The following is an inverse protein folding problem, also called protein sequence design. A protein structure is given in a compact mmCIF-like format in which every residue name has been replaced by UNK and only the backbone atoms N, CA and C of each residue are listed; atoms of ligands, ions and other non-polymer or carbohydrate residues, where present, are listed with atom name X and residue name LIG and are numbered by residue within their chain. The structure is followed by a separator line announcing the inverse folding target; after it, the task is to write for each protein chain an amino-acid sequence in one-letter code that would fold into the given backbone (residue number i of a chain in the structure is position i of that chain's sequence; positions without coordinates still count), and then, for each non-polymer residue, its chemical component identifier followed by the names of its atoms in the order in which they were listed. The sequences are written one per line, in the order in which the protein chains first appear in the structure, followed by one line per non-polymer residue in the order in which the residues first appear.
data_IF_581639340943
#
_entry.id   IF_581639340943
#
_cell.length_a   1.000
_cell.length_b   1.000
_cell.length_c   1.000
_cell.angle_alpha   90.00
_cell.angle_beta   90.00
_cell.angle_gamma   90.00
#
_symmetry.space_group_name_H-M   'P 1'
#
loop_
_entity.id
_entity.type
_entity.pdbx_description
1 polymer ?
#
# COMPACT_ATOMS: atom_id res chain seq x y z
N UNK A 1 11.95 11.32 -1.79
CA UNK A 1 11.26 10.93 -3.01
C UNK A 1 11.56 9.51 -3.12
N UNK A 2 10.69 9.24 -3.54
CA UNK A 2 10.66 7.27 -3.96
C UNK A 2 11.61 6.92 -5.05
N UNK A 3 12.01 5.47 -4.92
CA UNK A 3 13.15 5.55 -5.61
C UNK A 3 12.87 4.60 -7.20
N UNK A 4 12.93 5.97 -8.12
CA UNK A 4 12.53 5.75 -9.37
C UNK A 4 13.70 5.29 -10.21
N UNK A 5 14.93 4.22 -9.44
CA UNK A 5 16.24 3.79 -9.72
C UNK A 5 16.56 3.37 -8.52
N UNK A 6 18.55 3.06 -8.83
CA UNK A 6 19.07 2.67 -7.49
C UNK A 6 19.74 3.84 -6.36
N UNK A 7 19.04 3.93 -5.48
CA UNK A 7 19.85 4.97 -4.52
C UNK A 7 20.52 4.89 -4.14
N UNK A 8 21.58 5.65 -3.40
CA UNK A 8 22.49 5.02 -2.39
C UNK A 8 22.04 4.54 -1.27
N UNK A 9 22.90 4.22 -0.28
CA UNK A 9 22.68 3.44 0.70
C UNK A 9 22.66 5.16 1.88
N UNK A 10 22.50 6.06 1.97
CA UNK A 10 22.59 7.32 2.46
C UNK A 10 21.23 7.40 2.18
N UNK A 11 20.44 7.73 0.70
CA UNK A 11 19.52 8.11 0.68
C UNK A 11 18.17 6.92 1.41
N UNK A 12 18.73 5.58 1.12
CA UNK A 12 18.18 4.33 2.13
C UNK A 12 17.88 4.49 3.22
N UNK A 13 18.79 4.89 4.09
CA UNK A 13 19.32 5.59 5.41
C UNK A 13 18.30 6.59 5.82
N UNK A 14 18.18 7.63 5.34
CA UNK A 14 17.40 8.90 5.11
C UNK A 14 15.69 8.90 4.95
N UNK A 15 15.51 7.59 4.22
CA UNK A 15 14.45 7.56 4.12
C UNK A 15 13.79 6.57 5.19
N UNK A 16 14.53 5.48 5.48
CA UNK A 16 14.08 4.53 6.71
C UNK A 16 13.84 5.29 8.26
N UNK A 17 14.72 6.51 8.14
CA UNK A 17 14.38 6.98 9.44
C UNK A 17 13.48 8.25 9.71
N UNK A 18 13.05 8.75 8.21
CA UNK A 18 11.64 9.46 7.99
C UNK A 18 10.70 8.53 7.92
N UNK A 19 10.86 7.54 7.66
CA UNK A 19 9.31 6.22 7.79
C UNK A 19 8.41 7.03 8.67
N UNK A 20 7.33 7.17 8.71
CA UNK A 20 6.00 7.30 10.12
C UNK A 20 6.12 5.73 10.53
N UNK A 21 6.56 5.44 11.08
CA UNK A 21 6.16 3.50 11.72
C UNK A 21 4.99 3.21 11.91
N UNK A 22 4.93 4.03 12.77
CA UNK A 22 3.08 3.83 13.52
C UNK A 22 2.07 3.86 12.83
N UNK A 23 2.06 4.17 11.30
CA UNK A 23 1.17 4.52 10.14
C UNK A 23 1.64 3.86 8.42
N UNK A 24 2.93 3.28 8.15
CA UNK A 24 2.97 2.70 7.67
C UNK A 24 2.70 1.37 7.74
N UNK A 25 2.10 0.67 6.34
CA UNK A 25 2.18 -0.66 6.47
C UNK A 25 2.93 -1.14 5.30
N UNK A 26 3.96 -2.20 5.83
CA UNK A 26 4.73 -3.40 5.21
C UNK A 26 4.17 -4.48 5.21
N UNK A 27 4.16 -5.21 3.68
CA UNK A 27 3.75 -6.30 3.52
C UNK A 27 4.98 -7.26 3.13
N UNK A 28 5.62 -7.85 3.42
CA UNK A 28 6.90 -8.62 3.50
C UNK A 28 6.86 -9.95 2.75
N UNK A 29 7.16 -10.46 1.52
CA UNK A 29 7.55 -11.73 1.24
C UNK A 29 9.13 -12.13 1.58
N UNK A 30 8.90 -13.38 2.28
CA UNK A 30 9.89 -14.26 2.69
C UNK A 30 10.21 -15.49 2.07
N UNK A 31 11.60 -15.64 1.76
CA UNK A 31 12.25 -16.84 1.21
C UNK A 31 13.12 -17.30 2.27
N UNK A 32 12.63 -18.24 3.17
CA UNK A 32 13.53 -18.67 4.67
C UNK A 32 13.18 -17.67 5.54
N UNK A 33 14.71 -17.16 6.09
CA UNK A 33 14.53 -15.70 7.35
C UNK A 33 14.97 -14.48 5.92
N UNK A 34 15.31 -14.79 4.88
CA UNK A 34 15.56 -13.32 3.92
C UNK A 34 14.46 -12.94 3.46
N UNK A 35 14.24 -11.54 3.69
CA UNK A 35 12.99 -10.25 3.03
C UNK A 35 13.59 -10.43 1.46
N UNK A 36 12.41 -11.24 0.61
CA UNK A 36 12.43 -10.89 -0.86
C UNK A 36 11.72 -10.41 -1.50
N UNK A 37 11.17 -9.18 -0.87
CA UNK A 37 9.98 -8.47 -1.86
C UNK A 37 9.32 -7.57 -0.48
N UNK A 38 9.13 -6.36 -0.69
CA UNK A 38 8.01 -6.06 0.40
C UNK A 38 7.24 -5.11 -0.09
N UNK A 39 5.83 -4.46 0.05
CA UNK A 39 4.81 -3.43 -0.56
C UNK A 39 4.89 -2.88 0.43
N UNK A 40 4.73 -1.14 0.18
CA UNK A 40 4.57 -0.26 1.04
C UNK A 40 3.88 0.81 1.41
N UNK A 41 2.63 0.84 2.22
CA UNK A 41 1.29 1.28 1.99
C UNK A 41 1.51 2.41 2.97
N UNK A 42 1.18 3.77 2.61
CA UNK A 42 1.91 5.11 3.44
C UNK A 42 0.58 5.68 2.70
N UNK A 43 -0.29 6.19 4.41
CA UNK A 43 -1.17 6.89 3.91
C UNK A 43 -0.92 8.32 4.00
N UNK A 44 -1.56 9.19 3.43
CA UNK A 44 -1.39 10.49 2.45
C UNK A 44 -1.73 11.33 3.40
N UNK A 45 -1.49 12.47 3.33
CA UNK A 45 -1.68 13.55 4.12
C UNK A 45 -2.66 14.68 3.32
N UNK A 46 -3.68 14.73 4.40
CA UNK A 46 -4.37 14.61 5.57
C UNK A 46 -5.32 13.16 5.32
N UNK A 47 -4.99 12.69 6.43
CA UNK A 47 -5.45 11.33 6.56
C UNK A 47 -7.14 10.95 6.60
N UNK A 48 -8.13 11.80 6.72
CA UNK A 48 -9.20 11.88 6.36
C UNK A 48 -9.24 11.74 4.45
N UNK A 49 -8.60 11.96 4.25
CA UNK A 49 -8.29 12.29 2.61
C UNK A 49 -8.77 10.48 1.95
N UNK A 50 -8.61 9.47 2.64
CA UNK A 50 -8.47 8.07 2.60
C UNK A 50 -7.37 7.94 1.49
N UNK A 51 -6.57 8.50 1.17
CA UNK A 51 -5.87 7.86 -0.06
C UNK A 51 -4.64 7.74 1.03
N UNK A 52 -3.94 6.54 0.39
CA UNK A 52 -2.64 6.33 0.50
C UNK A 52 -1.97 6.22 -0.89
N UNK A 53 -0.09 6.32 -0.38
CA UNK A 53 0.87 6.10 -1.70
C UNK A 53 1.35 4.40 -1.57
N UNK A 54 1.81 3.79 -2.50
CA UNK A 54 2.11 2.50 -2.79
C UNK A 54 3.10 2.23 -3.50
N UNK A 55 4.42 1.46 -3.28
CA UNK A 55 5.10 0.84 -3.66
C UNK A 55 5.67 -0.28 -3.47
N UNK A 56 6.46 -0.74 -4.31
CA UNK A 56 7.07 -2.20 -4.29
C UNK A 56 8.59 -2.35 -4.48
N UNK A 57 9.08 -3.36 -3.73
CA UNK A 57 10.76 -3.53 -3.91
C UNK A 57 10.86 -4.91 -3.94
N UNK A 58 11.51 -5.40 -4.78
CA UNK A 58 11.69 -7.24 -5.31
C UNK A 58 12.89 -6.89 -5.59
N UNK A 59 13.87 -8.08 -4.86
CA UNK A 59 14.83 -8.69 -4.86
C UNK A 59 15.67 -9.04 -6.35
N UNK A 60 16.19 -8.71 -6.79
CA UNK A 60 17.05 -8.73 -8.00
C UNK A 60 16.58 -10.58 -8.75
N UNK A 61 16.93 -11.13 -7.90
CA UNK A 61 16.64 -13.18 -8.06
C UNK A 61 14.97 -13.13 -8.59
N UNK A 62 14.54 -12.12 -7.53
CA UNK A 62 13.07 -12.86 -7.57
C UNK A 62 12.01 -11.86 -8.66
N UNK A 63 12.69 -10.91 -9.41
CA UNK A 63 12.30 -10.47 -10.20
C UNK A 63 11.41 -11.14 -12.01
N UNK A 64 10.38 -10.78 -12.06
CA UNK A 64 9.86 -11.85 -12.97
C UNK A 64 9.28 -12.76 -12.67
N UNK A 65 9.03 -13.13 -11.05
CA UNK A 65 8.11 -13.98 -10.74
C UNK A 65 7.32 -14.12 -10.29
N UNK A 66 6.16 -13.14 -11.35
CA UNK A 66 5.29 -12.57 -10.36
C UNK A 66 5.26 -12.28 -8.88
N UNK A 67 6.14 -12.12 -8.33
CA UNK A 67 6.15 -11.46 -6.81
C UNK A 67 5.67 -10.11 -6.69
N UNK A 68 6.22 -9.17 -7.43
CA UNK A 68 5.56 -7.45 -7.78
C UNK A 68 4.54 -7.53 -7.55
N UNK A 69 3.23 -8.13 -8.48
CA UNK A 69 2.04 -8.41 -8.77
C UNK A 69 1.18 -8.66 -7.31
N UNK A 70 1.29 -10.27 -7.01
CA UNK A 70 1.19 -10.38 -5.39
C UNK A 70 1.14 -9.32 -4.54
N UNK A 71 2.14 -8.80 -4.34
CA UNK A 71 2.60 -7.73 -3.21
C UNK A 71 1.54 -6.73 -3.60
N UNK A 72 1.46 -6.43 -4.67
CA UNK A 72 0.50 -5.15 -4.99
C UNK A 72 -0.81 -5.39 -4.87
N UNK A 73 -1.36 -6.67 -5.46
CA UNK A 73 -2.40 -7.05 -5.11
C UNK A 73 -2.77 -7.06 -3.42
N UNK A 74 -2.20 -7.81 -2.84
CA UNK A 74 -1.96 -7.63 -0.97
C UNK A 74 -2.09 -6.62 -0.09
N UNK A 75 -1.55 -5.58 -1.10
CA UNK A 75 -1.43 -3.99 -0.52
C UNK A 75 -2.73 -2.92 -0.82
N UNK A 76 -3.46 -3.77 -2.19
CA UNK A 76 -4.84 -2.91 -2.55
C UNK A 76 -5.77 -3.78 -1.94
N UNK A 77 -5.85 -5.17 -1.42
CA UNK A 77 -6.68 -5.80 -0.48
C UNK A 77 -6.93 -4.94 0.74
N UNK A 78 -5.39 -4.76 1.44
CA UNK A 78 -5.51 -4.41 2.81
C UNK A 78 -5.93 -2.88 2.93
N UNK A 79 -5.79 -2.10 2.02
CA UNK A 79 -6.54 -0.62 1.56
C UNK A 79 -7.52 -0.60 1.47
N UNK A 80 -8.70 -1.47 1.01
CA UNK A 80 -9.78 -1.62 0.94
C UNK A 80 -9.91 -1.94 2.16
N UNK A 81 -9.81 -3.19 2.69
CA UNK A 81 -9.86 -3.13 4.42
C UNK A 81 -10.04 -2.17 5.53
N UNK A 82 -9.22 -1.28 5.28
CA UNK A 82 -8.82 0.09 6.00
C UNK A 82 -9.69 1.26 5.19
N UNK A 83 -10.11 1.00 4.46
CA UNK A 83 -11.29 1.81 4.23
C UNK A 83 -10.50 3.25 3.19
N UNK A 84 -9.43 2.74 2.75
CA UNK A 84 -8.73 3.49 1.79
C UNK A 84 -9.34 3.58 0.35
N UNK A 85 -9.58 4.92 -0.23
CA UNK A 85 -10.18 4.95 -1.45
C UNK A 85 -9.49 5.48 -2.66
N UNK A 86 -8.26 5.89 -2.58
CA UNK A 86 -7.24 6.08 -3.84
C UNK A 86 -5.81 5.23 -3.47
N UNK A 87 -5.42 4.76 -4.33
CA UNK A 87 -4.34 4.09 -4.16
C UNK A 87 -3.25 5.21 -5.04
N UNK A 88 -1.95 5.55 -4.97
CA UNK A 88 -1.20 6.05 -6.32
C UNK A 88 0.13 5.31 -6.06
N UNK A 89 0.83 5.00 -7.35
CA UNK A 89 2.04 4.50 -6.87
C UNK A 89 2.80 5.54 -8.28
N UNK A 90 3.73 5.88 -7.85
CA UNK A 90 5.05 6.39 -8.54
C UNK A 90 6.15 5.73 -9.13
N UNK A 91 6.04 5.94 -10.11
CA UNK A 91 6.26 4.78 -11.25
C UNK A 91 7.40 5.17 -12.24
N UNK A 92 9.07 4.96 -12.63
CA UNK A 92 9.72 5.55 -13.67
C UNK A 92 9.29 4.91 -15.13
N UNK A 93 9.11 5.88 -16.14
CA UNK A 93 8.45 5.42 -17.43
C UNK A 93 9.18 4.26 -17.98
N UNK A 94 10.68 3.47 -17.62
CA UNK A 94 11.34 2.54 -17.56
C UNK A 94 10.72 1.24 -17.15
N UNK A 95 10.18 1.38 -15.87
CA UNK A 95 9.77 0.38 -15.39
C UNK A 95 8.46 -0.48 -16.01
N UNK A 96 8.49 -1.07 -17.11
CA UNK A 96 7.56 -1.82 -17.78
C UNK A 96 6.77 -2.78 -17.00
N UNK A 97 7.58 -3.00 -16.11
CA UNK A 97 6.87 -4.28 -15.36
C UNK A 97 5.73 -4.02 -14.28
N UNK A 98 6.17 -2.66 -13.77
CA UNK A 98 5.01 -2.10 -12.43
C UNK A 98 4.25 -1.53 -13.31
N UNK A 99 4.07 -0.79 -14.78
CA UNK A 99 3.40 -0.04 -15.52
C UNK A 99 2.66 -1.11 -15.65
N UNK A 100 2.43 -2.23 -16.08
CA UNK A 100 1.69 -3.36 -16.47
C UNK A 100 0.86 -3.69 -15.39
N UNK A 101 1.53 -4.19 -14.11
CA UNK A 101 1.24 -4.44 -12.92
C UNK A 101 -0.13 -3.07 -12.64
N UNK A 102 0.69 -1.86 -12.59
CA UNK A 102 -0.28 -1.12 -12.50
C UNK A 102 -1.98 -0.85 -13.45
N UNK A 103 -1.69 -1.26 -14.75
CA UNK A 103 -2.44 -1.40 -15.69
C UNK A 103 -3.57 -2.46 -15.42
N UNK A 104 -2.80 -3.88 -15.01
CA UNK A 104 -3.72 -5.04 -14.66
C UNK A 104 -4.38 -4.84 -13.27
N UNK A 105 -4.59 -4.39 -12.79
CA UNK A 105 -4.92 -3.70 -11.53
C UNK A 105 -6.14 -2.72 -11.51
N UNK A 106 -6.22 -1.74 -13.16
CA UNK A 106 -7.13 -0.88 -13.29
C UNK A 106 -6.84 0.36 -13.16
N UNK A 107 -5.53 0.73 -12.37
CA UNK A 107 -4.92 1.95 -12.93
C UNK A 107 -4.68 3.15 -13.49
N UNK A 108 -5.36 3.97 -13.55
CA UNK A 108 -5.22 5.33 -14.61
C UNK A 108 -3.72 5.71 -14.16
N UNK A 109 -3.43 5.38 -15.50
CA UNK A 109 -1.87 6.34 -15.91
C UNK A 109 -1.51 7.54 -16.25
N UNK A 110 -0.97 8.31 -15.55
CA UNK A 110 -0.75 9.65 -16.13
C UNK A 110 0.87 10.20 -16.14
N UNK A 111 1.39 10.37 -17.41
CA UNK A 111 2.87 10.87 -17.35
C UNK A 111 2.65 12.39 -16.49
N UNK A 112 3.72 12.43 -15.83
CA UNK A 112 4.21 13.72 -15.04
C UNK A 112 5.66 14.18 -15.30
N UNK A 113 5.80 14.92 -15.81
CA UNK A 113 7.59 15.29 -15.78
C UNK A 113 7.96 14.08 -16.63
N UNK A 114 8.92 13.60 -15.60
CA UNK A 114 9.96 12.62 -15.52
C UNK A 114 9.36 11.13 -15.22
N UNK A 115 8.49 11.25 -14.87
CA UNK A 115 7.56 9.98 -14.28
C UNK A 115 5.89 9.56 -14.77
N UNK A 116 5.42 8.34 -14.53
CA UNK A 116 3.85 8.07 -14.47
C UNK A 116 3.47 7.63 -12.96
N UNK A 117 2.26 8.75 -12.98
CA UNK A 117 1.63 8.79 -12.01
C UNK A 117 0.39 7.77 -12.55
N UNK A 118 0.23 6.24 -11.57
CA UNK A 118 -0.68 5.11 -11.86
C UNK A 118 -1.68 5.36 -10.41
N UNK A 119 -2.92 5.80 -10.71
CA UNK A 119 -3.77 6.29 -9.79
C UNK A 119 -5.11 5.23 -9.67
N UNK A 120 -5.20 4.32 -8.95
CA UNK A 120 -6.32 3.42 -8.78
C UNK A 120 -7.34 3.61 -7.72
N UNK A 121 -8.81 3.90 -7.99
CA UNK A 121 -9.74 4.08 -7.07
C UNK A 121 -10.20 2.73 -6.62
N UNK A 122 -10.27 2.36 -5.26
CA UNK A 122 -10.53 1.44 -4.52
C UNK A 122 -12.30 1.60 -4.40
N UNK A 123 -12.99 -0.01 -4.76
CA UNK A 123 -14.15 0.41 -4.20
C UNK A 123 -14.41 -0.30 -2.91
N UNK A 124 -14.47 0.16 -2.03
CA UNK A 124 -14.99 -0.71 -0.94
C UNK A 124 -15.69 -1.62 -1.04
N UNK A 125 -14.65 -2.90 -0.86
CA UNK A 125 -15.73 -4.30 -0.78
C UNK A 125 -15.47 -4.95 0.26
N UNK A 126 -16.55 -4.96 0.65
CA UNK A 126 -17.07 -5.32 2.18
C UNK A 126 -16.30 -7.00 2.46
N UNK A 127 -15.02 -6.67 3.43
CA UNK A 127 -14.58 -8.33 3.81
C UNK A 127 -15.45 -8.64 4.29
N UNK A 128 -15.84 -10.07 4.42
CA UNK A 128 -16.81 -10.71 5.15
C UNK A 128 -16.36 -10.98 6.53
N UNK A 129 -14.91 -11.34 6.58
CA UNK A 129 -14.35 -12.05 7.93
C UNK A 129 -14.36 -10.73 8.69
N UNK A 130 -13.35 -9.50 8.30
CA UNK A 130 -13.70 -8.53 8.62
C UNK A 130 -14.86 -7.91 9.44
N UNK A 131 -16.14 -8.04 8.96
CA UNK A 131 -17.31 -7.20 9.07
C UNK A 131 -17.51 -8.50 10.29
N UNK A 132 -17.70 -9.96 9.86
CA UNK A 132 -17.67 -10.50 11.00
C UNK A 132 -17.22 -10.63 12.72
N UNK A 133 -15.59 -10.02 12.31
CA UNK A 133 -14.99 -10.07 13.53
C UNK A 133 -15.54 -8.35 14.37
N UNK A 134 -15.31 -7.27 13.32
CA UNK A 134 -16.10 -6.06 13.47
C UNK A 134 -17.49 -6.20 14.46
N UNK A 135 -18.39 -7.10 13.59
CA UNK A 135 -19.79 -7.31 14.44
C UNK A 135 -19.48 -8.08 15.94
N UNK A 136 -18.36 -9.20 16.11
CA UNK A 136 -18.59 -9.78 17.15
C UNK A 136 -18.16 -8.52 18.24
N UNK A 137 -17.04 -7.72 17.71
CA UNK A 137 -16.38 -6.94 18.84
C UNK A 137 -17.78 -5.66 19.45
N UNK A 138 -18.33 -5.43 18.17
CA UNK A 138 -19.15 -4.41 18.56
C UNK A 138 -20.42 -5.05 19.40
N UNK A 139 -20.69 -6.33 19.58
CA UNK A 139 -21.87 -6.95 20.32
C UNK A 139 -21.52 -7.47 21.47
N UNK A 140 -19.81 -7.34 21.55
CA UNK A 140 -19.35 -7.79 22.97
C UNK A 140 -18.70 -6.94 23.61
N UNK A 141 -19.00 -5.33 22.88
CA UNK A 141 -18.68 -4.19 24.11
C UNK A 141 -20.02 -3.54 24.94
N UNK A 142 -20.32 -3.29 25.85
CA UNK A 142 -21.23 -3.14 27.03
C UNK A 142 -22.01 -1.32 26.90
N UNK A 143 -23.20 -1.38 26.79
CA UNK A 143 -23.71 -0.75 26.46
C UNK A 143 -23.75 1.00 26.50
N UNK A 144 -22.56 0.98 27.55
CA UNK A 144 -22.43 2.54 27.67
C UNK A 144 -21.21 3.18 26.70
N UNK A 145 -20.62 2.37 25.60
CA UNK A 145 -19.55 2.67 24.67
C UNK A 145 -20.10 3.43 23.85
N UNK A 146 -21.19 3.52 23.39
CA UNK A 146 -21.98 3.66 22.60
C UNK A 146 -22.34 5.30 22.57
N UNK A 147 -22.17 5.81 23.71
CA UNK A 147 -22.86 7.15 24.03
C UNK A 147 -21.83 8.45 24.45
N UNK A 148 -20.34 7.73 24.63
CA UNK A 148 -19.36 8.75 24.48
C UNK A 148 -18.70 9.32 23.48
N UNK A 149 -19.27 9.27 22.26
CA UNK A 149 -19.19 10.35 21.37
C UNK A 149 -20.23 11.35 20.61
N UNK A 150 -20.92 11.71 21.52
CA UNK A 150 -21.93 12.96 21.62
C UNK A 150 -21.05 13.85 22.58
N UNK A 151 -20.61 14.53 22.93
CA UNK A 151 -19.83 15.93 23.95
C UNK A 151 -18.59 16.68 22.38
#
# INVERSE_FOLDING_TARGET
MRFCGQPSNEVISDYVDAIDWRHAVLIGQFDGAQLVGVAELFPTLPRWARCAELAVSVSRDWRGKGLGAALTEAALTHAQDHRIRRVTLLISPENQAMLAVAEHQGARLLPVADMVVARLRLRAVPNPVLQGIKAIVAMALPPWGRAARAV
#
